data_IF_408603774795
#
_entry.id   IF_408603774795
#
_cell.length_a   1.000
_cell.length_b   1.000
_cell.length_c   1.000
_cell.angle_alpha   90.00
_cell.angle_beta   90.00
_cell.angle_gamma   90.00
#
_symmetry.space_group_name_H-M   'P 1'
#
loop_
_entity.id
_entity.type
_entity.pdbx_description
1 polymer ?
#
# COMPACT_ATOMS: atom_id res chain seq x y z
N UNK A 1 45.18 -7.57 31.71
CA UNK A 1 43.88 -6.75 31.92
C UNK A 1 43.23 -6.87 30.96
N UNK A 2 42.49 -7.75 30.21
CA UNK A 2 41.40 -8.30 29.50
C UNK A 2 40.12 -7.27 29.56
N UNK A 3 39.45 -6.43 28.74
CA UNK A 3 38.37 -5.81 28.01
C UNK A 3 37.59 -6.69 27.81
N UNK A 4 36.54 -7.12 28.73
CA UNK A 4 34.96 -7.84 28.63
C UNK A 4 34.35 -6.84 27.57
N UNK A 5 34.16 -7.27 26.32
CA UNK A 5 33.28 -6.67 25.47
C UNK A 5 31.68 -7.11 25.97
N UNK A 6 31.25 -6.16 26.06
CA UNK A 6 29.70 -6.42 27.02
C UNK A 6 28.96 -6.55 25.75
N UNK A 7 28.26 -7.54 25.84
CA UNK A 7 27.07 -8.30 24.63
C UNK A 7 25.70 -7.11 25.14
N UNK A 8 25.01 -6.45 24.57
CA UNK A 8 24.01 -5.44 23.97
C UNK A 8 22.98 -6.90 24.05
N UNK A 9 22.19 -7.40 25.09
CA UNK A 9 21.04 -8.09 24.85
C UNK A 9 19.52 -7.56 23.82
N UNK A 10 19.53 -8.33 22.34
CA UNK A 10 18.90 -7.37 21.85
C UNK A 10 16.97 -7.99 23.11
N UNK A 11 16.44 -7.50 23.83
CA UNK A 11 15.10 -7.72 24.41
C UNK A 11 14.32 -7.72 22.91
N UNK A 12 13.65 -8.98 22.73
CA UNK A 12 12.68 -9.32 21.84
C UNK A 12 11.15 -8.91 23.21
N UNK A 13 11.01 -7.34 22.64
CA UNK A 13 9.84 -7.70 23.34
C UNK A 13 8.57 -8.19 22.77
N UNK A 14 8.41 -9.08 23.50
CA UNK A 14 6.87 -10.11 23.24
C UNK A 14 6.10 -9.29 22.84
N UNK A 15 4.72 -9.45 22.20
CA UNK A 15 4.01 -8.34 21.70
C UNK A 15 3.11 -8.77 22.66
N UNK A 16 2.53 -8.03 23.17
CA UNK A 16 0.77 -8.42 24.07
C UNK A 16 -0.23 -8.64 23.02
N UNK A 17 -0.43 -9.59 23.19
CA UNK A 17 -1.34 -9.99 22.27
C UNK A 17 -2.62 -9.14 22.53
N UNK A 18 -2.70 -8.35 21.08
CA UNK A 18 -4.40 -7.54 21.21
C UNK A 18 -5.26 -8.41 21.55
N UNK A 19 -6.51 -8.36 22.14
CA UNK A 19 -7.63 -9.01 22.68
C UNK A 19 -8.43 -8.85 21.94
N UNK A 20 -8.26 -9.59 20.59
CA UNK A 20 -9.11 -9.27 19.85
C UNK A 20 -10.32 -11.04 20.01
N UNK A 21 -11.55 -10.40 20.71
CA UNK A 21 -12.45 -11.70 20.86
C UNK A 21 -13.19 -12.01 19.56
N UNK A 22 -12.37 -12.51 18.51
CA UNK A 22 -12.69 -12.76 17.43
C UNK A 22 -12.70 -14.28 17.13
N UNK A 23 -13.78 -14.64 16.69
CA UNK A 23 -13.58 -16.46 16.46
C UNK A 23 -12.01 -16.72 15.41
N UNK A 24 -11.71 -17.89 16.31
CA UNK A 24 -10.33 -18.51 15.44
C UNK A 24 -10.15 -17.99 13.88
N UNK A 25 -11.26 -17.93 13.01
CA UNK A 25 -11.12 -17.32 11.52
C UNK A 25 -10.81 -16.34 11.36
N UNK A 26 -11.04 -15.20 12.63
CA UNK A 26 -11.27 -13.43 11.89
C UNK A 26 -9.67 -13.57 12.48
N UNK A 27 -8.87 -14.31 12.94
CA UNK A 27 -7.65 -13.99 13.68
C UNK A 27 -7.09 -14.15 12.21
N UNK A 28 -6.77 -15.24 11.43
CA UNK A 28 -6.31 -16.00 10.41
C UNK A 28 -6.18 -15.06 9.46
N UNK A 29 -7.36 -14.91 8.83
CA UNK A 29 -7.52 -13.35 7.86
C UNK A 29 -6.85 -11.81 8.51
N UNK A 30 -6.55 -11.39 9.65
CA UNK A 30 -6.13 -10.57 9.94
C UNK A 30 -4.48 -10.63 9.82
N UNK A 31 -4.12 -11.84 10.23
CA UNK A 31 -2.82 -12.26 10.22
C UNK A 31 -2.39 -12.23 8.75
N UNK A 32 -2.87 -12.79 7.55
CA UNK A 32 -2.77 -12.60 6.71
C UNK A 32 -2.66 -11.22 5.93
N UNK A 33 -3.67 -10.51 6.52
CA UNK A 33 -3.35 -8.94 5.98
C UNK A 33 -2.36 -8.27 6.56
N UNK A 34 -2.15 -8.32 8.03
CA UNK A 34 -0.96 -8.46 8.39
C UNK A 34 0.33 -8.40 7.39
N UNK A 35 0.68 -9.37 7.25
CA UNK A 35 1.63 -10.08 6.34
C UNK A 35 1.68 -9.47 4.82
N UNK A 36 0.70 -9.11 3.96
CA UNK A 36 0.55 -8.62 3.03
C UNK A 36 1.09 -7.28 3.01
N UNK A 37 0.25 -7.05 3.61
CA UNK A 37 0.15 -5.02 4.72
C UNK A 37 2.08 -4.62 4.63
N UNK A 38 2.35 -5.99 5.28
CA UNK A 38 4.39 -5.71 5.87
C UNK A 38 5.03 -6.14 4.98
N UNK A 39 4.48 -7.10 3.67
CA UNK A 39 5.63 -6.98 2.65
C UNK A 39 5.41 -5.77 1.58
N UNK A 40 4.23 -5.06 2.10
CA UNK A 40 3.96 -4.19 0.48
C UNK A 40 4.82 -3.10 1.21
N UNK A 41 4.19 -2.96 2.09
CA UNK A 41 5.39 -1.56 3.58
C UNK A 41 6.96 -1.90 3.16
N UNK A 42 6.93 -2.92 3.08
CA UNK A 42 8.66 -3.53 3.16
C UNK A 42 9.40 -3.43 1.51
N UNK A 43 8.76 -3.51 0.50
CA UNK A 43 8.70 -3.33 -1.05
C UNK A 43 8.82 -1.57 -1.77
N UNK A 44 7.85 -0.75 -0.77
CA UNK A 44 8.04 0.60 -1.28
C UNK A 44 8.86 1.49 -0.06
N UNK A 45 9.37 1.18 1.04
CA UNK A 45 10.49 1.77 1.60
C UNK A 45 11.95 1.37 1.43
N UNK A 46 12.51 2.57 1.25
CA UNK A 46 14.17 2.59 1.20
C UNK A 46 14.53 2.27 2.45
N UNK A 47 15.01 0.99 2.68
CA UNK A 47 15.31 0.23 3.78
C UNK A 47 16.91 0.87 3.79
N UNK A 48 18.13 1.69 3.19
CA UNK A 48 19.19 1.33 2.89
C UNK A 48 19.30 2.88 3.69
N UNK A 49 18.91 4.03 3.74
CA UNK A 49 18.95 5.55 4.02
C UNK A 49 19.19 4.81 6.07
N UNK A 50 18.46 4.32 6.35
CA UNK A 50 18.78 4.45 7.81
C UNK A 50 19.40 2.81 8.39
N UNK A 51 20.61 2.62 8.39
CA UNK A 51 20.32 1.59 8.62
C UNK A 51 21.21 0.96 10.22
N UNK A 52 20.16 0.09 10.83
CA UNK A 52 19.77 -0.45 12.37
C UNK A 52 18.78 0.37 12.59
N UNK A 53 17.63 0.63 11.85
CA UNK A 53 16.58 1.80 12.13
C UNK A 53 15.27 0.36 11.97
N UNK A 54 14.64 0.69 12.80
CA UNK A 54 13.35 -0.25 13.18
C UNK A 54 12.27 0.76 13.29
N UNK A 55 11.55 0.91 11.65
CA UNK A 55 9.93 1.62 11.93
C UNK A 55 8.70 0.42 12.38
N UNK A 56 8.06 1.13 13.15
CA UNK A 56 6.55 0.70 13.84
C UNK A 56 5.52 0.87 12.83
N UNK A 57 5.11 0.38 12.40
CA UNK A 57 3.17 0.97 11.73
C UNK A 57 2.36 0.19 12.72
N UNK A 58 1.57 0.69 13.13
CA UNK A 58 0.18 0.34 14.09
C UNK A 58 -0.67 1.03 12.99
N UNK A 59 -2.14 -0.27 12.89
CA UNK A 59 -3.02 -0.12 11.76
C UNK A 59 -4.34 -0.39 13.05
N UNK A 60 -4.99 0.52 13.25
CA UNK A 60 -6.58 0.05 13.78
C UNK A 60 -7.30 0.54 13.08
N UNK A 61 -8.65 -0.56 13.23
CA UNK A 61 -9.68 -0.60 12.28
C UNK A 61 -10.37 -0.28 13.33
N UNK A 62 -11.05 0.67 12.92
CA UNK A 62 -12.53 1.59 13.33
C UNK A 62 -13.38 1.36 12.69
N UNK A 63 -13.88 1.21 11.62
CA UNK A 63 -14.48 0.68 11.12
C UNK A 63 -14.29 -0.02 9.84
N UNK A 64 -15.10 -1.28 9.52
CA UNK A 64 -15.02 -2.61 8.61
C UNK A 64 -16.37 -2.59 7.64
N UNK A 65 -15.82 -1.54 6.47
CA UNK A 65 -17.65 -1.51 5.31
C UNK A 65 -16.83 -2.00 3.86
N UNK A 66 -15.92 -3.59 4.23
CA UNK A 66 -15.57 -3.75 2.57
C UNK A 66 -14.10 -2.95 2.26
N UNK A 67 -12.99 -3.34 0.93
CA UNK A 67 -12.06 -2.95 0.83
C UNK A 67 -11.07 -2.76 2.29
N UNK A 68 -10.60 -3.63 3.12
CA UNK A 68 -10.51 -3.31 4.31
C UNK A 68 -8.59 -3.47 3.81
N UNK A 69 -8.10 -4.23 3.27
CA UNK A 69 -6.33 -4.20 3.18
C UNK A 69 -6.32 -3.28 2.23
N UNK A 70 -7.21 -2.34 1.20
CA UNK A 70 -6.50 -1.77 0.14
C UNK A 70 -6.45 -0.44 0.90
N UNK A 71 -7.73 -0.06 2.02
CA UNK A 71 -7.67 0.83 2.82
C UNK A 71 -6.54 1.06 3.79
N UNK A 72 -6.39 -0.18 4.53
CA UNK A 72 -4.85 -0.38 5.10
C UNK A 72 -3.60 -0.03 5.12
N UNK A 73 -3.68 -0.58 3.70
CA UNK A 73 -2.63 0.19 2.62
C UNK A 73 -1.90 1.35 2.10
N UNK A 74 -3.18 2.20 1.90
CA UNK A 74 -3.71 3.58 1.79
C UNK A 74 -3.20 4.46 2.82
N UNK A 75 -4.08 4.18 3.86
CA UNK A 75 -3.85 4.90 5.28
C UNK A 75 -1.92 4.78 5.94
N UNK A 76 -1.27 2.66 5.52
CA UNK A 76 -0.18 3.33 5.94
C UNK A 76 0.95 4.40 5.10
N UNK A 77 0.43 4.41 3.64
CA UNK A 77 1.03 4.83 3.02
C UNK A 77 1.27 6.25 3.03
N UNK A 78 0.25 6.98 3.36
CA UNK A 78 -0.07 8.23 4.17
C UNK A 78 0.59 9.17 5.00
N UNK A 79 0.56 7.68 6.40
CA UNK A 79 1.67 7.79 7.03
C UNK A 79 2.69 7.75 7.66
N UNK A 80 3.28 6.63 6.43
CA UNK A 80 4.83 6.95 6.32
C UNK A 80 5.23 8.13 5.34
N UNK A 81 4.55 9.21 4.74
CA UNK A 81 4.88 10.48 4.25
C UNK A 81 4.67 10.81 5.15
N UNK A 82 3.72 11.28 6.09
CA UNK A 82 3.74 12.10 7.02
C UNK A 82 4.90 11.96 8.16
N UNK A 83 5.26 10.68 8.39
CA UNK A 83 6.38 10.58 9.27
C UNK A 83 7.87 10.96 8.34
N UNK A 84 7.63 11.04 7.50
CA UNK A 84 8.74 11.40 6.67
C UNK A 84 9.84 10.35 6.07
N UNK A 85 9.13 9.02 6.12
CA UNK A 85 10.15 7.96 5.74
C UNK A 85 10.21 7.98 4.75
N UNK A 86 11.61 7.59 3.83
CA UNK A 86 11.84 7.45 2.89
C UNK A 86 11.38 6.28 2.04
N UNK A 87 10.60 6.67 0.87
CA UNK A 87 9.76 6.01 0.28
C UNK A 87 10.61 5.70 -1.71
N UNK A 88 10.07 4.67 -2.13
CA UNK A 88 10.72 4.36 -3.54
C UNK A 88 10.00 5.29 -4.28
N UNK A 89 8.55 5.36 -4.09
CA UNK A 89 6.98 5.50 -4.71
C UNK A 89 5.98 5.12 -4.06
N UNK A 90 4.95 5.99 -3.88
CA UNK A 90 3.64 6.17 -3.29
C UNK A 90 2.84 4.40 -3.51
N UNK A 91 2.28 3.81 -2.63
CA UNK A 91 1.27 2.40 -2.85
C UNK A 91 0.26 3.68 -3.06
N UNK A 92 -0.88 2.62 -3.94
CA UNK A 92 -2.04 3.13 -4.47
C UNK A 92 -2.53 1.46 -4.24
N UNK A 93 -3.25 1.69 -3.75
CA UNK A 93 -4.68 0.22 -3.48
C UNK A 93 -5.66 0.47 -3.44
N UNK A 94 -6.52 -0.41 -4.56
CA UNK A 94 -8.07 -0.70 -4.97
C UNK A 94 -8.44 -1.94 -4.53
N UNK A 95 -9.88 -1.87 -4.08
CA UNK A 95 -10.24 -3.71 -4.23
C UNK A 95 -11.65 -3.30 -5.69
N UNK A 96 -11.15 -4.82 -6.76
CA UNK A 96 -12.26 -4.75 -7.54
C UNK A 96 -12.95 -5.94 -7.34
N UNK A 97 -14.29 -5.71 -7.67
CA UNK A 97 -15.18 -7.12 -7.21
C UNK A 97 -15.45 -7.43 -8.87
N UNK A 98 -15.90 -8.74 -9.21
CA UNK A 98 -16.13 -9.06 -10.40
C UNK A 98 -18.14 -9.98 -9.86
N UNK A 99 -19.02 -9.32 -10.82
CA UNK A 99 -19.71 -9.71 -10.70
C UNK A 99 -20.22 -10.89 -11.31
N UNK A 100 -21.42 -11.68 -11.08
CA UNK A 100 -22.08 -12.97 -11.82
C UNK A 100 -22.27 -12.44 -13.24
N UNK A 101 -22.65 -11.39 -13.39
CA UNK A 101 -22.87 -10.67 -15.04
C UNK A 101 -21.98 -10.70 -15.45
N UNK A 102 -20.07 -10.11 -15.09
CA UNK A 102 -19.17 -10.34 -15.63
C UNK A 102 -18.98 -8.74 -15.76
N UNK A 103 -19.69 -8.07 -14.48
CA UNK A 103 -19.62 -6.12 -14.44
C UNK A 103 -18.54 -6.37 -13.06
N UNK A 104 -17.49 -5.68 -13.52
CA UNK A 104 -16.45 -5.68 -12.60
C UNK A 104 -16.76 -4.18 -11.78
N UNK A 105 -17.12 -3.82 -10.38
CA UNK A 105 -17.47 -3.19 -9.44
C UNK A 105 -15.55 -2.60 -9.06
N UNK A 106 -15.63 -0.90 -8.70
CA UNK A 106 -14.16 -0.87 -7.70
C UNK A 106 -14.92 -0.20 -6.20
N UNK A 107 -13.97 -0.21 -5.67
CA UNK A 107 -14.26 -0.02 -4.14
C UNK A 107 -15.50 -0.40 -3.75
N UNK A 108 -15.72 -1.79 -3.79
CA UNK A 108 -17.31 -2.31 -3.37
C UNK A 108 -17.52 -2.11 -1.24
N UNK A 109 -18.71 -1.68 -1.05
CA UNK A 109 -18.95 -2.08 0.54
C UNK A 109 -18.82 -3.56 0.56
N UNK A 110 -19.14 -3.47 2.18
CA UNK A 110 -19.04 -5.02 2.61
C UNK A 110 -20.46 -6.03 2.22
N UNK A 111 -20.94 -5.84 1.91
CA UNK A 111 -22.44 -6.07 1.42
C UNK A 111 -21.71 -6.73 -0.15
N UNK A 112 -21.14 -5.88 -1.00
CA UNK A 112 -21.09 -5.96 -2.18
C UNK A 112 -19.61 -7.64 -2.46
N UNK A 113 -18.80 -7.03 -1.38
CA UNK A 113 -17.81 -7.87 -1.06
C UNK A 113 -18.23 -9.48 -0.80
N UNK A 114 -19.77 -9.79 0.05
CA UNK A 114 -20.38 -10.79 0.13
C UNK A 114 -21.01 -11.37 -0.86
N UNK A 115 -21.69 -10.47 -1.63
CA UNK A 115 -22.46 -11.09 -3.16
C UNK A 115 -21.87 -11.29 -4.24
N UNK A 116 -20.47 -11.23 -4.41
CA UNK A 116 -19.62 -11.02 -5.36
C UNK A 116 -19.20 -12.64 -5.56
N UNK A 117 -18.31 -12.88 -6.68
CA UNK A 117 -18.17 -14.29 -7.59
C UNK A 117 -16.60 -14.60 -7.17
N UNK A 118 -16.13 -13.18 -7.06
CA UNK A 118 -14.54 -13.08 -6.84
C UNK A 118 -14.25 -11.48 -7.04
N UNK A 119 -12.94 -10.72 -5.94
CA UNK A 119 -12.65 -10.15 -5.57
C UNK A 119 -10.90 -9.86 -5.56
N UNK A 120 -10.83 -9.13 -6.11
CA UNK A 120 -9.45 -8.66 -6.28
C UNK A 120 -8.57 -7.68 -5.49
N UNK A 121 -7.65 -7.48 -4.43
CA UNK A 121 -6.52 -6.53 -4.12
C UNK A 121 -5.81 -5.88 -5.07
N UNK A 122 -5.70 -4.88 -5.59
CA UNK A 122 -4.44 -4.59 -6.59
C UNK A 122 -3.69 -3.24 -5.83
N UNK A 123 -1.82 -3.39 -5.96
CA UNK A 123 -1.82 -2.68 -5.16
C UNK A 123 -0.33 -2.18 -6.02
N UNK A 124 -0.71 -0.93 -6.97
CA UNK A 124 0.09 -0.31 -8.10
C UNK A 124 1.09 0.69 -7.48
N UNK A 125 2.45 1.11 -7.63
CA UNK A 125 2.97 1.55 -7.48
C UNK A 125 2.70 3.00 -8.00
N UNK A 126 2.77 4.44 -7.16
CA UNK A 126 2.61 5.63 -7.41
C UNK A 126 4.12 6.44 -7.91
N UNK A 127 4.50 5.81 -9.11
CA UNK A 127 5.63 6.66 -9.37
C UNK A 127 5.86 8.37 -9.45
N UNK A 128 6.53 8.98 -9.23
CA UNK A 128 6.28 10.21 -9.51
C UNK A 128 7.27 10.15 -10.74
N UNK A 129 6.54 10.16 -12.03
CA UNK A 129 7.11 10.60 -13.58
C UNK A 129 7.55 12.22 -13.54
N UNK A 130 8.46 12.42 -13.78
CA UNK A 130 8.80 13.20 -13.65
C UNK A 130 8.08 14.25 -14.13
N UNK A 131 7.73 15.36 -13.73
CA UNK A 131 7.47 16.44 -14.69
C UNK A 131 9.40 17.13 -15.32
N UNK A 132 9.10 16.12 -16.59
CA UNK A 132 10.04 16.82 -17.37
C UNK A 132 9.18 16.88 -19.08
N UNK A 133 9.08 18.02 -19.10
CA UNK A 133 8.41 17.84 -20.53
C UNK A 133 9.08 16.79 -21.54
N UNK A 134 8.59 16.48 -22.53
CA UNK A 134 8.86 15.58 -23.62
C UNK A 134 9.31 16.12 -24.42
N UNK A 135 10.88 16.42 -24.33
CA UNK A 135 11.95 16.97 -25.80
C UNK A 135 12.46 15.72 -26.16
N UNK A 136 11.80 15.05 -27.12
CA UNK A 136 12.47 14.38 -28.71
C UNK A 136 14.22 13.88 -28.31
N UNK A 137 14.01 12.62 -27.93
CA UNK A 137 15.20 11.54 -28.11
C UNK A 137 14.87 10.20 -28.51
N UNK A 138 14.74 9.64 -29.71
CA UNK A 138 14.63 7.82 -29.53
C UNK A 138 16.03 7.16 -28.78
N UNK A 139 15.76 6.97 -27.45
CA UNK A 139 15.71 5.67 -27.25
C UNK A 139 14.46 4.54 -26.44
N UNK A 140 14.66 3.51 -27.16
CA UNK A 140 13.64 2.43 -26.18
C UNK A 140 13.79 2.47 -24.99
N UNK A 141 13.35 2.99 -23.92
CA UNK A 141 13.13 2.98 -22.71
C UNK A 141 11.67 2.48 -22.13
N UNK A 142 11.63 1.05 -21.42
CA UNK A 142 10.60 -0.04 -21.25
C UNK A 142 9.68 1.38 -20.61
N UNK A 143 8.91 1.50 -21.11
CA UNK A 143 8.09 2.26 -20.29
C UNK A 143 7.68 1.65 -18.91
N UNK A 144 8.21 2.10 -17.82
CA UNK A 144 7.87 1.26 -16.67
C UNK A 144 6.92 2.26 -15.64
N UNK A 145 5.90 2.05 -16.50
CA UNK A 145 4.76 2.64 -15.59
C UNK A 145 3.33 1.86 -15.31
N UNK A 146 3.73 0.28 -15.75
CA UNK A 146 2.99 -0.50 -15.51
C UNK A 146 3.15 -2.17 -14.41
N UNK A 147 3.58 -1.34 -13.36
CA UNK A 147 3.91 -2.09 -12.41
C UNK A 147 2.67 -2.75 -11.14
N UNK A 148 2.76 -3.73 -10.63
CA UNK A 148 1.90 -3.95 -9.83
C UNK A 148 2.78 -4.49 -8.64
N UNK A 149 2.55 -4.16 -7.58
CA UNK A 149 3.52 -4.06 -5.99
C UNK A 149 2.98 -5.62 -5.75
N UNK A 150 1.53 -5.51 -5.57
CA UNK A 150 0.89 -6.82 -4.80
C UNK A 150 -0.78 -7.04 -5.60
N UNK A 151 -0.65 -8.12 -6.08
CA UNK A 151 -2.32 -8.69 -5.99
C UNK A 151 -2.59 -10.10 -5.58
N UNK A 152 -3.92 -9.74 -4.27
CA UNK A 152 -4.47 -10.58 -3.80
C UNK A 152 -5.77 -11.18 -4.26
N UNK A 153 -5.84 -11.78 -5.10
CA UNK A 153 -7.29 -12.69 -5.37
C UNK A 153 -8.11 -13.44 -4.61
N UNK A 154 -9.39 -13.57 -4.07
CA UNK A 154 -9.80 -14.26 -3.42
C UNK A 154 -10.89 -14.51 -4.18
N UNK A 155 -11.73 -16.26 -4.47
CA UNK A 155 -12.77 -16.46 -5.00
C UNK A 155 -12.44 -17.14 -6.40
N UNK A 156 -13.25 -17.25 -7.16
CA UNK A 156 -12.98 -17.80 -8.17
C UNK A 156 -13.25 -16.69 -9.98
N UNK A 157 -12.01 -16.80 -9.96
CA UNK A 157 -11.66 -15.12 -11.22
C UNK A 157 -11.24 -16.14 -12.54
N UNK A 158 -11.43 -16.11 -13.52
CA UNK A 158 -10.87 -16.13 -14.80
C UNK A 158 -9.36 -15.26 -15.18
N UNK A 159 -8.08 -15.59 -15.89
CA UNK A 159 -7.40 -14.59 -16.25
C UNK A 159 -7.70 -13.64 -16.98
N UNK A 160 -9.23 -13.57 -17.55
CA UNK A 160 -9.20 -12.68 -18.39
C UNK A 160 -10.22 -11.38 -17.64
N UNK A 161 -10.84 -12.12 -16.64
CA UNK A 161 -11.61 -11.65 -15.52
C UNK A 161 -10.41 -10.82 -14.96
N UNK A 162 -9.14 -11.13 -14.66
CA UNK A 162 -8.15 -10.69 -13.91
C UNK A 162 -7.86 -9.39 -14.38
N UNK A 163 -7.19 -9.64 -15.42
CA UNK A 163 -7.10 -8.86 -16.54
C UNK A 163 -7.94 -8.16 -16.76
N UNK A 164 -9.18 -8.23 -16.87
CA UNK A 164 -10.32 -6.95 -16.88
C UNK A 164 -10.01 -5.86 -15.98
N UNK A 165 -10.39 -6.67 -14.78
CA UNK A 165 -10.23 -5.88 -12.97
C UNK A 165 -8.91 -5.08 -12.75
N UNK A 166 -7.49 -5.41 -13.74
CA UNK A 166 -6.66 -5.02 -13.54
C UNK A 166 -6.37 -3.92 -14.57
N UNK A 167 -7.21 -3.53 -15.68
CA UNK A 167 -7.48 -2.53 -16.13
C UNK A 167 -8.21 -1.35 -15.81
N UNK A 168 -9.33 -1.70 -15.71
CA UNK A 168 -9.90 -0.64 -14.52
C UNK A 168 -9.64 -0.32 -12.90
N UNK A 169 -8.64 -1.08 -12.80
CA UNK A 169 -8.17 -0.83 -11.21
C UNK A 169 -7.04 0.21 -11.66
N UNK A 170 -6.08 -0.29 -12.50
CA UNK A 170 -5.20 1.05 -13.01
C UNK A 170 -5.97 2.59 -13.68
N UNK A 171 -7.17 2.38 -14.16
CA UNK A 171 -7.32 3.73 -14.82
C UNK A 171 -8.16 4.50 -13.70
N UNK A 172 -8.74 3.55 -12.60
CA UNK A 172 -9.16 4.39 -11.20
C UNK A 172 -8.20 4.80 -10.10
N UNK A 173 -7.29 4.01 -9.99
CA UNK A 173 -5.58 4.25 -9.36
C UNK A 173 -4.87 5.44 -9.76
N UNK A 174 -5.36 5.85 -11.11
CA UNK A 174 -4.36 7.17 -11.91
C UNK A 174 -5.01 7.98 -11.10
N UNK A 175 -6.45 7.97 -11.09
CA UNK A 175 -6.80 9.44 -9.84
C UNK A 175 -7.07 9.25 -8.99
N UNK A 176 -6.68 8.32 -8.12
CA UNK A 176 -6.46 8.14 -6.76
C UNK A 176 -4.69 9.06 -6.55
N UNK A 177 -4.07 8.33 -7.28
CA UNK A 177 -2.60 8.63 -7.88
C UNK A 177 -2.18 10.39 -7.63
N UNK A 178 -3.11 11.05 -8.66
CA UNK A 178 -3.07 12.49 -8.50
C UNK A 178 -3.98 12.94 -7.11
N UNK A 179 -4.69 12.44 -6.60
CA UNK A 179 -5.26 12.53 -5.41
C UNK A 179 -4.28 13.20 -4.42
N UNK A 180 -3.50 11.82 -4.56
CA UNK A 180 -2.60 11.56 -3.80
C UNK A 180 -1.48 12.34 -3.61
N UNK A 181 -1.10 12.65 -4.89
CA UNK A 181 0.02 13.73 -4.96
C UNK A 181 -0.09 15.06 -4.66
N UNK A 182 -1.10 15.25 -4.90
CA UNK A 182 -1.85 16.93 -4.42
C UNK A 182 -1.98 17.14 -3.34
N UNK A 183 -2.32 16.28 -2.16
CA UNK A 183 -2.38 16.10 -0.73
C UNK A 183 -1.58 15.91 0.22
N UNK A 184 -0.62 15.01 -0.55
CA UNK A 184 1.01 14.56 -0.06
C UNK A 184 1.90 15.28 -0.25
N UNK A 185 1.65 16.10 -1.22
CA UNK A 185 2.98 17.00 -1.63
C UNK A 185 3.06 18.04 -0.35
N UNK A 186 4.32 17.88 0.45
CA UNK A 186 4.52 18.41 1.14
C UNK A 186 4.81 19.84 0.90
N UNK A 187 3.82 20.91 1.41
CA UNK A 187 3.96 22.55 1.21
C UNK A 187 5.27 22.80 0.91
N UNK A 188 6.12 22.35 0.53
CA UNK A 188 7.88 23.05 -0.14
C UNK A 188 7.39 24.22 -1.03
N UNK A 189 6.95 24.94 -0.60
CA UNK A 189 7.14 26.61 -0.55
C UNK A 189 5.84 27.71 -0.09
N UNK A 190 6.34 28.08 1.10
CA UNK A 190 6.02 29.38 1.32
C UNK A 190 6.63 29.99 2.58
N UNK A 191 7.67 29.71 3.51
CA UNK A 191 8.71 30.33 4.75
C UNK A 191 9.43 30.32 4.62
N UNK A 192 9.91 31.22 3.31
CA UNK A 192 11.55 31.15 3.45
C UNK A 192 11.46 33.03 2.61
N UNK A 193 10.31 34.03 3.15
CA UNK A 193 10.77 35.85 2.85
C UNK A 193 9.49 36.35 3.85
N UNK A 194 10.48 36.22 5.00
CA UNK A 194 10.15 37.31 5.97
C UNK A 194 11.32 37.60 7.14
N UNK A 195 12.56 37.47 6.18
CA UNK A 195 13.72 38.11 6.97
C UNK A 195 13.87 39.33 6.16
N UNK A 196 13.34 40.77 6.86
CA UNK A 196 13.65 41.98 5.86
C UNK A 196 13.33 42.96 6.83
#
# INVERSE_FOLDING_TARGET
MGRRRGRRRTRTRRRLPSRSSGSPKQGRLEKEYEMVLKRTLQSICILTIHPNTTTSVIVQVVHDDGALLPCAINASCAALVDAGIPLKHLAVAICCCLADSGLVMLDPTKLEEEKMKAFVYLVLPNSILSVLPEESSSVKGEQMEQGLITSVTHGVMSVDDYLHCLERGRAATSKMSDFLRRNLQPQLSSDSSKAG
#
